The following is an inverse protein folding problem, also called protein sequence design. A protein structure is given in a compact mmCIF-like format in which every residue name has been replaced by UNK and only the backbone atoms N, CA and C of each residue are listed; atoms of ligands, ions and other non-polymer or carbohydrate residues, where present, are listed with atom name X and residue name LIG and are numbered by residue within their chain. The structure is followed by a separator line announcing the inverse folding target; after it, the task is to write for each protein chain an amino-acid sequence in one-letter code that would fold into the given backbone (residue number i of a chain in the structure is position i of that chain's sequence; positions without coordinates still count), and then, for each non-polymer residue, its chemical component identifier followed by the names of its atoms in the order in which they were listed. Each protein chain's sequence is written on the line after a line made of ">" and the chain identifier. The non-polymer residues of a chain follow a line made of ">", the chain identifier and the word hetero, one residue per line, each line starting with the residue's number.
data_IF_280668604570
#
_entry.id   IF_280668604570
#
_cell.length_a   1.000
_cell.length_b   1.000
_cell.length_c   1.000
_cell.angle_alpha   90.00
_cell.angle_beta   90.00
_cell.angle_gamma   90.00
#
_symmetry.space_group_name_H-M   'P 1'
#
loop_
_entity.id
_entity.type
_entity.pdbx_description
1 polymer ?
#
# COMPACT_ATOMS: atom_id res chain seq x y z
N UNK A 1 -5.82 15.74 11.59
CA UNK A 1 -5.13 14.96 10.02
C UNK A 1 -6.14 14.76 9.73
N UNK A 2 -5.53 15.82 8.63
CA UNK A 2 -6.52 15.47 7.24
C UNK A 2 -5.78 14.23 6.35
N UNK A 3 -6.16 12.74 6.35
CA UNK A 3 -6.18 11.36 5.21
C UNK A 3 -6.87 12.17 4.22
N UNK A 4 -5.95 12.75 3.56
CA UNK A 4 -5.71 13.00 1.60
C UNK A 4 -5.81 11.35 1.49
N UNK A 5 -7.51 11.51 0.98
CA UNK A 5 -7.71 10.38 0.61
C UNK A 5 -7.72 10.46 -1.30
N UNK A 6 -6.09 10.32 -1.57
CA UNK A 6 -5.66 10.54 -2.83
C UNK A 6 -6.73 9.18 -3.94
N UNK A 7 -7.53 9.69 -4.88
CA UNK A 7 -8.11 9.05 -5.46
C UNK A 7 -7.40 7.95 -6.29
N UNK A 8 -7.55 6.68 -6.49
CA UNK A 8 -6.56 5.54 -7.02
C UNK A 8 -7.70 5.20 -8.16
N UNK A 9 -6.98 5.89 -9.39
CA UNK A 9 -7.51 5.44 -10.85
C UNK A 9 -7.35 4.12 -11.34
N UNK A 10 -5.87 3.94 -10.71
CA UNK A 10 -5.32 2.56 -11.08
C UNK A 10 -4.64 1.67 -10.49
N UNK A 11 -4.73 0.23 -10.01
CA UNK A 11 -3.68 -0.61 -9.91
C UNK A 11 -2.69 -0.39 -8.90
N UNK A 12 -1.50 0.41 -10.12
CA UNK A 12 -0.63 1.12 -10.14
C UNK A 12 -0.22 2.04 -8.81
N UNK A 13 -1.34 3.01 -9.18
CA UNK A 13 -1.14 4.07 -8.19
C UNK A 13 -1.73 3.51 -6.63
N UNK A 14 -2.43 2.70 -6.58
CA UNK A 14 -3.12 1.99 -5.26
C UNK A 14 -2.20 1.33 -4.78
N UNK A 15 -1.13 0.68 -5.61
CA UNK A 15 0.10 0.43 -4.65
C UNK A 15 1.41 1.30 -4.45
N UNK A 16 1.11 2.32 -4.94
CA UNK A 16 2.40 2.91 -4.63
C UNK A 16 2.30 2.93 -2.58
N UNK A 17 3.54 3.66 -1.99
CA UNK A 17 3.56 3.54 -0.98
C UNK A 17 4.24 4.99 -0.59
N UNK A 18 3.88 5.63 0.64
CA UNK A 18 5.02 7.12 0.68
C UNK A 18 5.36 6.01 2.32
N UNK A 19 6.34 6.45 2.27
CA UNK A 19 6.96 6.01 3.39
C UNK A 19 7.48 7.24 4.50
N UNK A 20 6.57 6.77 5.66
CA UNK A 20 6.79 7.78 6.67
C UNK A 20 7.82 7.54 8.01
N UNK A 21 8.34 6.26 7.76
CA UNK A 21 9.71 6.10 8.90
C UNK A 21 10.17 4.88 7.74
N UNK A 22 11.21 4.08 9.04
CA UNK A 22 12.30 3.57 8.17
C UNK A 22 11.44 1.91 7.63
N UNK A 23 10.34 2.14 8.48
CA UNK A 23 9.57 0.42 8.13
C UNK A 23 8.01 0.81 8.02
N UNK A 24 7.69 2.33 8.41
CA UNK A 24 6.16 2.17 8.07
C UNK A 24 5.74 3.04 6.96
N UNK A 25 4.72 2.88 6.27
CA UNK A 25 4.29 3.25 4.72
C UNK A 25 2.47 3.69 4.96
N UNK A 26 2.38 4.64 4.16
CA UNK A 26 1.39 5.22 4.17
C UNK A 26 0.78 4.71 2.75
N UNK A 27 -0.92 3.82 2.58
CA UNK A 27 -1.14 3.45 1.29
C UNK A 27 -2.38 4.78 1.01
N UNK A 28 -2.67 4.97 0.00
CA UNK A 28 -3.90 4.92 -0.09
C UNK A 28 -4.93 4.07 -0.58
N UNK A 29 -5.89 4.55 -0.58
CA UNK A 29 -7.72 3.99 -0.15
C UNK A 29 -8.30 4.16 -1.52
N UNK A 30 -9.06 3.43 -2.37
CA UNK A 30 -10.45 4.03 -3.10
C UNK A 30 -11.38 4.88 -2.51
N UNK A 31 -12.34 5.56 -2.84
CA UNK A 31 -12.93 6.27 -2.21
C UNK A 31 -14.18 5.74 -2.75
N UNK A 32 -14.62 4.28 -1.92
CA UNK A 32 -15.67 3.75 -2.40
C UNK A 32 -17.23 4.31 -1.93
N UNK A 33 -17.33 5.19 -0.95
CA UNK A 33 -18.14 5.42 -0.41
C UNK A 33 -18.79 4.87 0.57
N UNK A 34 -18.11 3.33 0.80
CA UNK A 34 -18.41 2.57 1.79
C UNK A 34 -16.68 1.93 2.78
N UNK A 35 -17.47 2.06 4.19
CA UNK A 35 -15.68 1.80 4.56
C UNK A 35 -15.44 0.51 5.13
N UNK A 36 -15.22 -0.14 4.02
CA UNK A 36 -14.65 -1.35 3.44
C UNK A 36 -12.63 -1.15 2.54
N UNK A 37 -12.26 -2.06 2.70
CA UNK A 37 -11.03 -2.14 2.14
C UNK A 37 -11.67 -3.99 1.38
N UNK A 38 -11.23 -3.59 0.28
CA UNK A 38 -10.82 -5.30 -0.24
C UNK A 38 -9.73 -5.81 0.31
N UNK A 39 -9.49 -7.10 0.82
CA UNK A 39 -8.92 -7.84 1.34
C UNK A 39 -7.30 -7.80 0.36
N UNK A 40 -7.48 -8.18 -0.50
CA UNK A 40 -6.14 -8.42 -1.63
C UNK A 40 -5.71 -6.80 -1.64
N UNK A 41 -6.10 -5.78 -1.68
CA UNK A 41 -5.49 -4.48 -1.51
C UNK A 41 -4.69 -4.73 -0.37
N UNK A 42 -4.89 -4.82 0.79
CA UNK A 42 -4.23 -4.53 1.97
C UNK A 42 -3.40 -5.87 1.86
N UNK A 43 -3.70 -6.95 1.37
CA UNK A 43 -2.41 -7.80 1.38
C UNK A 43 -1.01 -7.33 0.27
N UNK A 44 -2.00 -6.87 -0.73
CA UNK A 44 -0.99 -6.49 -1.81
C UNK A 44 0.13 -4.71 -1.22
N UNK A 45 -0.62 -4.37 -0.77
CA UNK A 45 0.55 -3.31 -0.10
C UNK A 45 1.23 -3.52 1.16
N UNK A 46 0.93 -4.49 2.11
CA UNK A 46 1.73 -5.33 3.10
C UNK A 46 2.75 -5.41 2.59
N UNK A 47 2.34 -7.02 1.35
CA UNK A 47 3.69 -6.96 0.69
C UNK A 47 4.82 -6.79 0.44
N UNK A 48 4.52 -5.54 -0.75
CA UNK A 48 5.38 -4.55 -1.40
C UNK A 48 6.20 -3.48 0.01
N UNK A 49 5.18 -3.25 1.14
CA UNK A 49 5.86 -2.70 2.43
C UNK A 49 6.94 -3.54 2.80
N UNK A 50 6.41 -4.94 3.16
CA UNK A 50 7.57 -5.75 2.95
C UNK A 50 8.83 -5.79 2.76
N UNK A 51 8.69 -5.86 0.99
CA UNK A 51 10.09 -5.90 -0.04
C UNK A 51 10.54 -4.70 0.46
N UNK A 52 9.88 -3.69 0.29
CA UNK A 52 10.47 -2.64 0.63
C UNK A 52 11.53 -1.88 1.60
N UNK A 53 11.61 -2.98 2.95
CA UNK A 53 12.52 -3.15 4.23
C UNK A 53 13.89 -4.16 3.89
N UNK A 54 13.52 -5.03 3.21
CA UNK A 54 14.47 -5.89 3.03
C UNK A 54 15.74 -5.52 2.07
N UNK A 55 17.02 -6.35 1.68
CA UNK A 55 17.50 -6.04 0.66
C UNK A 55 17.06 -6.84 -0.92
N UNK A 56 17.25 -5.83 -1.74
CA UNK A 56 16.52 -6.47 -3.37
C UNK A 56 17.56 -7.81 -3.42
N UNK A 57 18.47 -8.67 -2.83
CA UNK A 57 18.30 -10.19 -3.64
C UNK A 57 16.87 -11.06 -2.54
N UNK A 58 16.26 -10.61 -1.67
CA UNK A 58 15.17 -11.20 -1.19
C UNK A 58 14.10 -10.88 -1.84
N UNK A 59 13.70 -11.77 -2.92
CA UNK A 59 12.39 -11.82 -4.03
C UNK A 59 11.28 -12.55 -3.15
N UNK A 60 10.03 -11.92 -3.55
CA UNK A 60 8.79 -12.41 -2.74
C UNK A 60 8.66 -13.84 -3.34
N UNK A 61 7.90 -14.79 -2.65
CA UNK A 61 8.03 -16.24 -2.83
C UNK A 61 6.64 -16.70 -2.08
N UNK A 62 6.12 -18.08 -2.43
CA UNK A 62 5.02 -19.16 -2.18
C UNK A 62 5.61 -20.02 -0.93
#
# INVERSE_FOLDING_TARGET
>A
MSVSIHSVDSLRTLLELEQVKPDAFLGAGPNLGWGRIYGGQVVSQALRAAGLTVSASHRVHS
#
